data_IF_880769463225
#
_entry.id   IF_880769463225
#
_cell.length_a   1.000
_cell.length_b   1.000
_cell.length_c   1.000
_cell.angle_alpha   90.00
_cell.angle_beta   90.00
_cell.angle_gamma   90.00
#
_symmetry.space_group_name_H-M   'P 1'
#
loop_
_entity.id
_entity.type
_entity.pdbx_description
1 polymer ?
#
# COMPACT_ATOMS: atom_id res chain seq x y z
N UNK A 1 21.09 4.02 21.61
CA UNK A 1 20.10 4.82 20.09
C UNK A 1 20.90 3.47 19.07
N UNK A 2 20.23 3.05 17.68
CA UNK A 2 21.17 2.43 16.87
C UNK A 2 21.37 3.37 16.12
N UNK A 3 22.75 3.31 15.85
CA UNK A 3 24.08 4.01 14.60
C UNK A 3 24.10 2.87 13.77
N UNK A 4 23.24 4.03 12.80
CA UNK A 4 23.06 2.98 11.60
C UNK A 4 24.33 4.06 10.71
N UNK A 5 25.38 2.74 9.35
CA UNK A 5 26.01 3.59 8.56
C UNK A 5 25.65 4.17 7.54
N UNK A 6 25.77 6.10 7.16
CA UNK A 6 25.46 6.90 6.03
C UNK A 6 26.44 6.04 5.01
N UNK A 7 25.71 5.52 3.84
CA UNK A 7 27.12 5.41 3.08
C UNK A 7 26.21 6.29 1.60
N UNK A 8 27.31 6.21 0.73
CA UNK A 8 26.86 7.24 -0.72
C UNK A 8 26.28 6.50 -1.78
N UNK A 9 26.40 7.19 -2.81
CA UNK A 9 25.85 6.67 -4.05
C UNK A 9 26.31 5.22 -4.75
N UNK A 10 28.00 5.22 -4.48
CA UNK A 10 28.98 4.12 -4.41
C UNK A 10 28.57 3.13 -3.56
N UNK A 11 28.03 3.29 -2.14
CA UNK A 11 28.07 1.95 -0.83
C UNK A 11 29.64 2.57 -0.18
N UNK A 12 29.67 3.08 -0.62
CA UNK A 12 30.85 3.35 0.68
C UNK A 12 30.49 4.47 1.96
N UNK A 13 31.09 3.94 2.99
CA UNK A 13 30.38 4.68 4.01
C UNK A 13 31.20 5.94 4.41
N UNK A 14 30.35 6.90 4.54
CA UNK A 14 30.65 8.45 4.76
C UNK A 14 30.60 8.74 5.80
N UNK A 15 29.62 8.03 7.00
CA UNK A 15 29.37 8.32 8.08
C UNK A 15 28.29 7.58 9.22
N UNK A 16 27.94 8.47 10.17
CA UNK A 16 26.87 7.13 11.14
C UNK A 16 26.15 8.52 11.36
N UNK A 17 24.61 8.06 11.66
CA UNK A 17 23.22 8.64 11.95
C UNK A 17 22.83 7.64 13.40
N UNK A 18 22.44 8.20 14.21
CA UNK A 18 22.05 7.95 15.11
C UNK A 18 20.46 8.53 14.83
N UNK A 19 19.60 7.18 15.19
CA UNK A 19 18.31 7.24 14.93
C UNK A 19 17.70 6.69 16.62
N UNK A 20 16.29 7.28 16.20
CA UNK A 20 15.80 7.02 17.43
C UNK A 20 15.60 5.58 18.11
N UNK A 21 15.45 4.72 19.16
CA UNK A 21 15.53 4.13 19.59
C UNK A 21 13.93 3.31 19.62
N UNK A 22 12.91 4.58 19.93
CA UNK A 22 11.48 4.28 20.21
C UNK A 22 10.95 3.99 18.63
N UNK A 23 11.60 4.42 17.91
CA UNK A 23 11.19 4.17 15.90
C UNK A 23 11.82 2.84 15.13
N UNK A 24 13.16 2.40 15.43
CA UNK A 24 14.33 1.70 14.95
C UNK A 24 14.31 0.77 15.72
N UNK A 25 14.59 0.57 17.36
CA UNK A 25 14.72 -0.37 18.26
C UNK A 25 13.32 -0.75 19.07
N UNK A 26 12.20 -0.52 18.11
CA UNK A 26 10.44 -0.76 18.89
C UNK A 26 10.43 -2.28 18.84
N UNK A 27 9.46 -3.10 19.66
CA UNK A 27 9.39 -4.00 19.46
C UNK A 27 8.41 -4.59 18.53
N UNK A 28 8.81 -5.58 17.49
CA UNK A 28 7.94 -5.90 16.71
C UNK A 28 6.90 -6.52 17.08
N UNK A 29 5.87 -5.71 16.62
CA UNK A 29 4.56 -6.54 16.82
C UNK A 29 3.64 -6.61 15.22
N UNK A 30 3.74 -8.24 15.06
CA UNK A 30 3.37 -8.92 13.96
C UNK A 30 1.51 -8.53 13.52
N UNK A 31 0.88 -8.71 15.00
CA UNK A 31 -0.40 -8.32 14.56
C UNK A 31 -0.82 -6.59 14.45
N UNK A 32 0.13 -5.84 14.97
CA UNK A 32 -0.12 -4.34 14.51
C UNK A 32 0.33 -4.46 12.77
N UNK A 33 1.55 -5.51 12.33
CA UNK A 33 1.24 -5.16 10.85
C UNK A 33 0.57 -5.63 9.88
N UNK A 34 -0.27 -7.00 10.65
CA UNK A 34 -0.69 -7.42 9.84
C UNK A 34 -1.83 -6.78 9.69
N UNK A 35 -2.93 -5.89 10.60
CA UNK A 35 -3.68 -5.24 10.50
C UNK A 35 -3.69 -3.67 9.52
N UNK A 36 -2.57 -3.48 9.77
CA UNK A 36 -1.98 -1.97 9.36
C UNK A 36 -1.85 -2.16 7.87
N UNK A 37 -1.35 -3.40 7.24
CA UNK A 37 -1.41 -3.78 5.81
C UNK A 37 -3.16 -4.57 5.34
N UNK A 38 -3.72 -5.16 5.89
CA UNK A 38 -5.13 -5.86 6.03
C UNK A 38 -5.79 -4.39 5.74
N UNK A 39 -5.91 -3.10 6.55
CA UNK A 39 -6.45 -1.71 6.47
C UNK A 39 -5.89 -0.88 5.20
N UNK A 40 -4.51 -0.61 4.68
CA UNK A 40 -4.21 -0.22 3.27
C UNK A 40 -4.92 -0.91 2.32
N UNK A 41 -5.36 -2.51 1.83
CA UNK A 41 -5.34 -2.97 1.29
C UNK A 41 -6.99 -2.74 0.97
N UNK A 42 -7.89 -2.83 2.33
CA UNK A 42 -8.85 -2.46 2.05
C UNK A 42 -9.72 -1.46 1.56
N UNK A 43 -8.55 0.09 2.06
CA UNK A 43 -9.24 1.30 1.18
C UNK A 43 -8.84 1.69 -0.37
N UNK A 44 -7.82 0.39 -0.76
CA UNK A 44 -7.61 0.67 -2.28
C UNK A 44 -8.82 -0.58 -2.79
N UNK A 45 -9.42 -0.93 -2.25
CA UNK A 45 -10.80 -1.72 -3.51
C UNK A 45 -11.86 -0.73 -3.48
N UNK A 46 -12.03 -0.28 -4.41
CA UNK A 46 -13.42 0.03 -5.48
C UNK A 46 -14.22 -0.04 -4.83
N UNK A 47 -14.88 -1.38 -5.13
CA UNK A 47 -16.31 -1.96 -4.38
C UNK A 47 -16.97 -1.89 -5.50
N UNK A 48 -17.25 -1.72 -6.96
CA UNK A 48 -17.78 -1.28 -7.76
C UNK A 48 -19.30 -2.49 -8.14
N UNK A 49 -18.65 -3.63 -7.65
CA UNK A 49 -19.27 -4.92 -8.27
C UNK A 49 -20.95 -4.86 -7.55
N UNK A 50 -21.43 -4.67 -9.03
CA UNK A 50 -22.86 -4.74 -8.93
C UNK A 50 -23.92 -5.97 -9.81
N UNK A 51 -25.14 -6.15 -9.12
CA UNK A 51 -25.78 -6.90 -10.01
C UNK A 51 -27.25 -6.16 -10.00
N UNK A 52 -28.58 -6.43 -10.95
CA UNK A 52 -29.77 -6.09 -10.83
C UNK A 52 -30.62 -6.61 -9.96
N UNK A 53 -30.83 -6.07 -9.12
CA UNK A 53 -32.00 -6.67 -8.50
C UNK A 53 -33.80 -6.53 -8.99
N UNK A 54 -34.60 -7.66 -8.54
CA UNK A 54 -35.52 -6.96 -9.79
C UNK A 54 -36.38 -6.23 -9.80
N UNK A 55 -36.08 -5.31 -8.85
CA UNK A 55 -36.98 -3.97 -9.43
C UNK A 55 -36.07 -2.66 -10.55
N UNK A 56 -35.03 -3.10 -10.97
CA UNK A 56 -34.13 -2.70 -11.53
C UNK A 56 -33.60 -3.21 -12.91
N UNK A 57 -33.99 -4.50 -12.78
CA UNK A 57 -34.40 -5.30 -13.91
C UNK A 57 -35.31 -5.01 -14.72
N UNK A 58 -34.82 -4.53 -16.68
CA UNK A 58 -36.04 -3.99 -17.50
C UNK A 58 -37.29 -5.18 -17.49
N UNK A 59 -38.56 -4.68 -17.43
CA UNK A 59 -39.27 -5.89 -18.03
C UNK A 59 -40.80 -5.41 -17.81
N UNK A 60 -41.95 -5.83 -17.80
CA UNK A 60 -43.63 -5.76 -17.70
C UNK A 60 -43.43 -5.84 -15.84
N UNK A 61 -44.14 -4.99 -15.37
CA UNK A 61 -44.94 -4.95 -14.12
C UNK A 61 -46.36 -5.84 -13.79
N UNK A 62 -46.49 -5.79 -15.40
CA UNK A 62 -47.90 -6.53 -15.18
C UNK A 62 -47.54 -7.95 -14.96
N UNK A 63 -48.32 -8.73 -14.12
CA UNK A 63 -48.93 -10.03 -13.28
C UNK A 63 -49.23 -11.22 -14.84
N UNK A 64 -48.39 -11.73 -15.14
CA UNK A 64 -48.39 -12.66 -16.09
C UNK A 64 -49.76 -13.54 -16.50
N UNK A 65 -50.56 -13.86 -14.99
CA UNK A 65 -51.59 -14.64 -15.01
C UNK A 65 -52.41 -14.58 -13.95
N UNK A 66 -53.55 -15.19 -14.16
CA UNK A 66 -54.57 -14.67 -12.61
C UNK A 66 -54.02 -15.71 -11.88
N UNK A 67 -54.45 -15.51 -10.49
CA UNK A 67 -53.63 -16.23 -9.27
C UNK A 67 -54.55 -17.38 -8.90
N UNK A 68 -55.40 -18.01 -9.83
CA UNK A 68 -55.68 -19.66 -9.61
C UNK A 68 -56.76 -19.83 -11.12
N UNK A 69 -57.15 -20.94 -10.95
CA UNK A 69 -57.35 -21.18 -12.65
C UNK A 69 -56.51 -21.50 -13.78
N UNK A 70 -55.68 -21.32 -13.80
CA UNK A 70 -54.44 -21.51 -15.03
C UNK A 70 -53.80 -22.95 -14.96
N UNK A 71 -53.83 -23.89 -13.73
CA UNK A 71 -53.01 -25.26 -13.97
C UNK A 71 -51.18 -24.49 -13.32
N UNK A 72 -51.10 -23.42 -13.95
CA UNK A 72 -49.61 -22.91 -13.78
C UNK A 72 -49.28 -23.12 -12.12
N UNK A 73 -47.93 -22.80 -11.96
CA UNK A 73 -47.39 -22.32 -10.79
C UNK A 73 -47.67 -20.85 -10.37
N UNK A 74 -48.05 -20.01 -9.41
CA UNK A 74 -48.35 -19.03 -8.96
C UNK A 74 -47.14 -17.59 -9.08
N UNK A 75 -47.33 -16.96 -10.16
CA UNK A 75 -46.15 -15.65 -10.26
C UNK A 75 -46.64 -14.40 -10.59
N UNK A 76 -45.99 -13.41 -9.77
CA UNK A 76 -46.24 -12.19 -9.51
C UNK A 76 -45.44 -11.28 -10.80
N UNK A 77 -44.14 -11.90 -10.95
CA UNK A 77 -43.75 -10.71 -11.99
C UNK A 77 -42.88 -11.82 -12.87
N UNK A 78 -42.19 -12.04 -13.88
CA UNK A 78 -41.54 -12.13 -14.98
C UNK A 78 -40.01 -11.69 -14.65
N UNK A 79 -39.74 -10.96 -13.76
CA UNK A 79 -38.37 -9.92 -13.35
C UNK A 79 -38.26 -11.03 -12.09
N UNK A 80 -39.09 -11.83 -11.79
CA UNK A 80 -38.59 -12.67 -10.33
C UNK A 80 -37.08 -13.40 -10.76
N UNK A 81 -36.46 -13.82 -9.89
CA UNK A 81 -35.02 -14.11 -9.67
C UNK A 81 -34.91 -15.81 -10.28
N UNK A 82 -36.64 -16.44 -9.83
CA UNK A 82 -36.93 -17.95 -10.32
C UNK A 82 -36.43 -18.02 -12.21
N UNK A 83 -36.96 -16.47 -13.09
CA UNK A 83 -36.74 -17.04 -14.26
C UNK A 83 -35.94 -16.49 -15.02
N UNK A 84 -35.57 -17.24 -16.19
CA UNK A 84 -34.57 -16.21 -16.94
C UNK A 84 -34.43 -14.96 -17.53
N UNK A 85 -33.52 -14.37 -17.82
CA UNK A 85 -33.31 -12.85 -17.31
C UNK A 85 -34.19 -12.21 -16.33
N UNK A 86 -34.63 -12.70 -15.22
CA UNK A 86 -34.91 -12.26 -13.92
C UNK A 86 -33.69 -11.24 -13.26
N UNK A 87 -34.23 -10.75 -12.06
CA UNK A 87 -33.08 -10.43 -11.43
C UNK A 87 -32.53 -11.10 -10.03
N UNK A 88 -31.39 -10.72 -9.90
CA UNK A 88 -30.23 -11.46 -8.70
C UNK A 88 -30.66 -11.60 -7.57
N UNK A 89 -30.69 -12.15 -6.66
CA UNK A 89 -30.91 -12.16 -5.08
C UNK A 89 -30.00 -12.17 -4.66
N UNK A 90 -29.37 -11.93 -3.64
CA UNK A 90 -28.30 -11.96 -2.84
C UNK A 90 -27.35 -11.15 -3.44
N UNK A 91 -27.00 -10.59 -5.04
CA UNK A 91 -25.62 -10.16 -5.27
C UNK A 91 -25.08 -9.27 -5.27
N UNK A 92 -23.98 -9.06 -5.37
CA UNK A 92 -23.23 -7.77 -4.82
C UNK A 92 -23.66 -6.64 -4.82
N UNK A 93 -24.00 -5.76 -4.26
CA UNK A 93 -23.49 -4.32 -3.92
C UNK A 93 -22.67 -3.38 -4.37
N UNK A 94 -22.41 -2.49 -4.71
CA UNK A 94 -21.35 -1.27 -4.30
C UNK A 94 -21.54 -1.01 -2.96
N UNK A 95 -20.26 -1.11 -2.27
CA UNK A 95 -19.75 -0.77 -0.65
C UNK A 95 -18.29 -0.30 -0.40
N UNK A 96 -18.56 0.24 0.39
CA UNK A 96 -16.98 0.80 0.93
C UNK A 96 -16.40 -0.45 1.80
N UNK A 97 -15.47 -0.51 1.63
CA UNK A 97 -14.77 -1.42 1.98
C UNK A 97 -13.58 -0.99 3.29
N UNK A 98 -13.18 0.40 2.75
CA UNK A 98 -12.87 1.15 4.36
C UNK A 98 -13.57 1.40 5.86
N UNK A 99 -12.02 1.26 6.28
CA UNK A 99 -12.56 1.27 7.85
C UNK A 99 -11.59 2.44 8.41
N UNK A 100 -11.55 2.52 9.60
CA UNK A 100 -10.76 3.47 10.55
C UNK A 100 -10.09 2.70 11.77
N UNK A 101 -8.69 2.63 11.27
CA UNK A 101 -7.65 2.32 12.37
C UNK A 101 -7.23 3.51 13.27
N UNK A 102 -7.36 3.13 14.64
CA UNK A 102 -6.77 3.74 15.45
C UNK A 102 -5.38 4.45 15.16
N UNK A 103 -5.12 6.09 14.88
CA UNK A 103 -3.58 6.37 14.71
C UNK A 103 -2.52 6.07 15.57
N UNK A 104 -2.43 5.73 16.47
CA UNK A 104 -1.60 4.87 17.75
C UNK A 104 -0.81 3.32 17.14
N UNK A 105 -2.43 2.90 16.96
CA UNK A 105 -1.89 1.24 16.20
C UNK A 105 -1.10 1.67 14.53
N UNK A 106 -1.54 2.17 13.80
CA UNK A 106 -0.70 3.12 12.71
C UNK A 106 0.49 3.05 12.85
N UNK A 107 0.93 3.99 13.61
CA UNK A 107 2.17 4.40 14.41
C UNK A 107 3.30 3.51 14.66
N UNK A 108 2.39 2.58 15.68
CA UNK A 108 3.03 1.28 15.77
C UNK A 108 3.45 0.53 14.87
N UNK A 109 2.32 0.12 13.75
CA UNK A 109 2.59 -0.75 13.47
C UNK A 109 3.98 -0.03 12.05
N UNK A 110 4.26 1.48 11.79
CA UNK A 110 5.09 1.90 11.10
C UNK A 110 6.21 1.27 11.79
N UNK A 111 6.20 1.85 13.40
CA UNK A 111 7.90 1.56 14.18
C UNK A 111 8.18 0.02 13.75
N UNK A 112 6.91 -0.69 14.15
CA UNK A 112 7.64 -2.28 14.06
C UNK A 112 8.07 -2.68 12.73
N UNK A 113 7.64 -2.41 12.00
CA UNK A 113 8.47 -2.40 10.64
C UNK A 113 9.76 -1.84 10.09
N UNK A 114 9.64 -0.46 10.48
CA UNK A 114 11.08 0.24 10.73
C UNK A 114 12.16 -0.67 11.68
N UNK A 115 11.75 -0.99 12.66
CA UNK A 115 12.47 -2.06 13.62
C UNK A 115 13.09 -3.53 12.79
N UNK A 116 11.67 -3.70 12.08
CA UNK A 116 12.53 -5.38 11.35
C UNK A 116 12.91 -5.02 10.60
N UNK A 117 13.06 -3.90 9.74
CA UNK A 117 13.61 -4.09 8.09
C UNK A 117 15.58 -3.40 8.83
N UNK A 118 15.22 -2.96 9.59
CA UNK A 118 16.64 -2.44 10.55
C UNK A 118 17.46 -3.28 10.81
N UNK A 119 16.47 -4.39 11.59
CA UNK A 119 17.30 -5.71 12.42
C UNK A 119 17.61 -6.60 11.50
N UNK A 120 16.46 -6.91 10.03
CA UNK A 120 16.89 -7.84 9.36
C UNK A 120 18.47 -7.11 8.12
N UNK A 121 18.73 -6.01 8.26
CA UNK A 121 19.82 -5.82 7.55
C UNK A 121 19.27 -5.28 6.57
N UNK A 122 17.94 -5.13 5.98
CA UNK A 122 17.77 -4.59 4.42
C UNK A 122 16.71 -3.08 4.68
N UNK A 123 17.70 -2.33 5.09
CA UNK A 123 17.31 -0.95 5.50
C UNK A 123 18.63 0.00 5.29
N UNK A 124 19.20 0.45 4.72
CA UNK A 124 20.30 1.10 4.62
C UNK A 124 20.08 3.04 4.25
N UNK A 125 20.86 3.56 5.11
CA UNK A 125 20.64 4.89 4.96
C UNK A 125 21.87 5.60 3.84
N UNK A 126 21.12 6.72 3.18
CA UNK A 126 22.17 6.84 2.09
C UNK A 126 22.16 8.04 2.57
N UNK A 127 23.28 8.64 1.92
CA UNK A 127 23.59 10.62 2.45
C UNK A 127 22.60 11.16 1.51
N UNK A 128 22.47 11.02 0.53
CA UNK A 128 21.30 12.00 -0.70
C UNK A 128 21.37 11.32 -1.66
N UNK A 129 20.35 11.23 -2.23
CA UNK A 129 19.98 11.22 -4.04
C UNK A 129 20.74 11.78 -5.08
N UNK A 130 21.54 12.19 -4.84
CA UNK A 130 21.62 13.76 -6.05
C UNK A 130 22.34 12.52 -6.88
N UNK A 131 21.44 12.89 -8.37
CA UNK A 131 21.46 12.08 -9.42
C UNK A 131 21.67 13.44 -10.59
N UNK A 132 23.53 13.20 -11.45
CA UNK A 132 23.30 14.52 -12.15
C UNK A 132 22.56 14.37 -13.61
N UNK A 133 21.91 13.11 -14.23
CA UNK A 133 20.82 13.41 -14.51
C UNK A 133 19.66 12.70 -14.45
N UNK A 134 18.51 12.43 -15.46
CA UNK A 134 17.27 11.81 -15.17
C UNK A 134 17.36 10.08 -15.96
N UNK A 135 18.21 9.74 -16.41
CA UNK A 135 18.68 8.48 -17.13
C UNK A 135 17.91 7.34 -16.00
N UNK A 136 17.42 6.48 -16.54
CA UNK A 136 16.94 5.38 -15.93
C UNK A 136 18.20 4.45 -16.03
N UNK A 137 18.94 4.49 -16.61
CA UNK A 137 20.55 3.99 -16.60
C UNK A 137 21.40 4.07 -15.42
N UNK A 138 21.09 5.48 -15.27
CA UNK A 138 22.15 6.32 -13.97
C UNK A 138 21.72 5.79 -12.66
N UNK A 139 20.25 5.24 -12.64
CA UNK A 139 19.33 5.65 -11.79
C UNK A 139 20.02 3.57 -11.16
N UNK A 140 19.77 2.73 -12.17
CA UNK A 140 19.86 1.28 -12.21
C UNK A 140 21.26 0.82 -11.85
N UNK A 141 22.79 1.98 -11.82
CA UNK A 141 23.97 1.96 -11.53
C UNK A 141 24.02 1.94 -10.28
N UNK A 142 23.21 2.90 -10.07
CA UNK A 142 23.59 3.56 -8.43
C UNK A 142 22.87 2.56 -8.03
N UNK A 143 21.70 2.03 -8.11
CA UNK A 143 20.82 0.84 -6.95
C UNK A 143 21.70 -0.90 -7.22
N UNK A 144 22.51 -0.70 -8.44
CA UNK A 144 23.35 -2.08 -8.33
C UNK A 144 24.31 -2.03 -6.86
N UNK A 145 25.27 -0.84 -7.31
CA UNK A 145 25.97 -0.77 -6.38
C UNK A 145 25.73 -0.67 -4.80
N UNK A 146 24.45 0.12 -5.01
CA UNK A 146 23.72 -0.17 -3.36
C UNK A 146 23.30 -1.45 -2.85
N UNK A 147 23.40 -2.40 -3.41
CA UNK A 147 22.84 -3.60 -3.54
C UNK A 147 21.05 -3.84 -2.93
N UNK A 148 20.57 -2.72 -3.96
CA UNK A 148 19.21 -2.83 -3.72
C UNK A 148 18.13 -4.44 -3.86
N UNK A 149 18.83 -5.16 -4.20
CA UNK A 149 17.99 -6.48 -4.93
C UNK A 149 16.92 -6.55 -5.80
N UNK A 150 16.22 -6.85 -5.61
CA UNK A 150 14.62 -7.51 -6.57
C UNK A 150 13.89 -6.37 -6.63
N UNK A 151 12.89 -5.61 -5.24
CA UNK A 151 12.34 -4.74 -5.12
C UNK A 151 13.00 -3.86 -4.05
N UNK A 152 12.80 -2.53 -4.48
CA UNK A 152 13.45 -1.34 -3.24
C UNK A 152 12.62 0.07 -3.20
N UNK A 153 12.47 0.15 -2.05
CA UNK A 153 11.72 1.26 -1.64
C UNK A 153 12.81 2.57 -1.55
N UNK A 154 12.66 3.66 -2.31
CA UNK A 154 13.68 4.47 -2.29
C UNK A 154 12.66 5.45 -1.43
N UNK A 155 12.80 6.48 -0.14
CA UNK A 155 12.41 7.17 0.47
C UNK A 155 13.12 8.79 0.64
N UNK A 156 12.95 9.99 -0.27
CA UNK A 156 13.44 11.02 0.03
C UNK A 156 12.71 12.11 1.21
N UNK A 157 13.14 13.01 1.37
CA UNK A 157 12.22 13.91 2.14
C UNK A 157 11.77 15.31 1.06
N UNK A 158 12.77 15.64 0.47
CA UNK A 158 12.94 16.27 -0.97
C UNK A 158 12.56 16.08 -2.23
N UNK A 159 11.80 17.01 -2.63
CA UNK A 159 11.08 16.97 -4.02
C UNK A 159 12.41 16.66 -5.29
N UNK A 160 12.92 15.61 -5.62
CA UNK A 160 13.62 15.36 -6.11
C UNK A 160 13.71 14.82 -7.62
N UNK A 161 12.96 15.64 -8.55
CA UNK A 161 13.04 15.58 -10.49
C UNK A 161 13.86 14.44 -11.27
N UNK A 162 15.15 14.21 -10.84
CA UNK A 162 15.77 13.74 -11.35
C UNK A 162 15.39 11.74 -11.23
N UNK A 163 15.68 11.76 -9.75
CA UNK A 163 15.31 10.51 -9.33
C UNK A 163 13.77 10.12 -9.67
N UNK A 164 13.23 10.82 -9.63
CA UNK A 164 11.34 10.41 -9.86
C UNK A 164 11.69 10.21 -11.49
N UNK A 165 12.22 10.88 -12.49
CA UNK A 165 11.87 10.61 -13.95
C UNK A 165 12.44 9.60 -13.94
N UNK A 166 13.57 9.07 -13.39
CA UNK A 166 15.02 8.21 -13.65
C UNK A 166 14.57 6.76 -12.66
N UNK A 167 13.54 6.64 -11.58
CA UNK A 167 13.25 5.44 -10.94
C UNK A 167 11.33 4.73 -11.69
N UNK A 168 10.85 5.66 -11.91
CA UNK A 168 9.45 6.16 -12.32
C UNK A 168 9.03 4.61 -13.11
N UNK A 169 10.30 4.04 -13.95
CA UNK A 169 10.12 3.19 -15.16
C UNK A 169 10.70 1.54 -14.72
N UNK A 170 11.74 1.96 -13.78
CA UNK A 170 12.02 0.34 -13.20
C UNK A 170 11.16 -0.01 -12.33
N UNK A 171 11.02 -1.64 -13.41
CA UNK A 171 10.30 -2.48 -12.36
C UNK A 171 10.84 -2.79 -10.51
N UNK A 172 9.95 -3.07 -9.98
CA UNK A 172 10.26 -3.43 -8.60
C UNK A 172 10.98 -2.01 -7.74
N UNK A 173 10.78 -0.81 -8.46
CA UNK A 173 11.33 0.40 -7.83
C UNK A 173 10.69 1.43 -7.07
N UNK A 174 10.27 2.22 -6.19
CA UNK A 174 9.17 2.60 -5.91
C UNK A 174 9.94 3.84 -4.95
N UNK A 175 9.48 4.88 -5.54
CA UNK A 175 10.43 6.54 -4.79
C UNK A 175 8.97 6.66 -3.64
N UNK A 176 8.77 7.31 -2.74
CA UNK A 176 7.78 7.94 -1.72
C UNK A 176 8.75 9.10 -1.06
N UNK A 177 7.94 9.77 -0.91
CA UNK A 177 8.16 11.42 0.28
C UNK A 177 7.86 10.69 1.33
N UNK A 178 8.96 10.92 2.44
CA UNK A 178 8.70 10.99 3.84
C UNK A 178 7.43 10.26 4.21
N UNK A 179 6.29 11.70 3.94
CA UNK A 179 4.83 11.82 4.68
C UNK A 179 4.68 10.74 4.28
N UNK A 180 4.43 9.63 3.05
CA UNK A 180 3.55 8.98 2.30
C UNK A 180 4.37 7.27 2.62
N UNK A 181 4.73 7.29 3.32
CA UNK A 181 5.78 5.62 4.15
C UNK A 181 4.51 5.41 4.69
N UNK A 182 4.37 4.21 4.30
CA UNK A 182 3.68 2.98 5.20
C UNK A 182 4.04 1.90 5.01
N UNK A 183 3.62 0.81 6.25
CA UNK A 183 3.84 0.33 6.75
C UNK A 183 3.85 -1.12 5.69
N UNK A 184 2.69 -0.89 4.43
CA UNK A 184 2.38 -1.46 3.56
C UNK A 184 3.59 -1.39 2.16
N UNK A 185 4.27 -0.42 2.34
CA UNK A 185 5.35 -0.15 1.18
C UNK A 185 6.45 -0.55 2.27
N UNK A 186 7.26 -0.20 3.34
CA UNK A 186 7.73 -0.81 4.02
C UNK A 186 8.22 -2.34 4.01
N UNK A 187 6.89 -3.36 3.97
CA UNK A 187 7.14 -4.43 3.61
C UNK A 187 6.91 -5.25 2.55
N UNK A 188 6.57 -4.58 1.51
CA UNK A 188 6.05 -5.04 0.31
C UNK A 188 7.22 -4.64 -0.46
N UNK A 189 8.50 -4.37 -0.29
CA UNK A 189 9.53 -4.08 -0.62
C UNK A 189 10.92 -4.98 0.41
N UNK A 190 12.06 -5.54 -0.29
CA UNK A 190 13.21 -6.00 -0.06
C UNK A 190 13.94 -5.19 0.35
N UNK A 191 14.68 -4.26 0.04
CA UNK A 191 15.05 -3.51 0.51
C UNK A 191 14.65 -2.16 0.73
N UNK A 192 14.78 -1.20 1.48
CA UNK A 192 14.76 -0.04 1.85
C UNK A 192 15.91 0.73 2.25
N UNK A 193 15.96 1.99 1.26
CA UNK A 193 17.13 3.02 0.97
C UNK A 193 16.54 4.43 1.64
N UNK A 194 16.70 5.45 2.65
CA UNK A 194 16.61 6.38 3.27
C UNK A 194 17.21 7.41 2.40
N UNK A 195 17.40 8.34 2.72
CA UNK A 195 17.76 9.34 2.75
C UNK A 195 18.32 9.63 3.74
N UNK A 196 19.73 10.49 4.29
CA UNK A 196 19.81 10.69 6.02
C UNK A 196 18.68 11.63 6.57
N UNK A 197 18.11 13.15 5.52
CA UNK A 197 17.51 13.87 5.81
C UNK A 197 15.78 12.95 5.89
N UNK A 198 15.65 11.69 5.20
CA UNK A 198 14.07 11.38 5.80
C UNK A 198 14.53 10.22 6.95
N UNK A 199 15.28 9.85 7.23
CA UNK A 199 16.03 9.21 8.17
C UNK A 199 15.48 9.79 9.52
N UNK A 200 16.11 11.00 9.52
CA UNK A 200 16.12 12.09 11.06
C UNK A 200 14.94 12.27 10.50
N UNK A 201 13.60 12.59 10.02
CA UNK A 201 12.24 13.28 9.85
C UNK A 201 11.90 12.11 10.02
N UNK A 202 11.39 11.05 9.77
CA UNK A 202 10.97 9.70 10.59
C UNK A 202 11.31 9.40 11.96
N UNK A 203 12.15 9.74 12.22
CA UNK A 203 13.26 9.15 13.63
C UNK A 203 12.21 10.57 14.80
N UNK A 204 12.37 11.94 14.15
CA UNK A 204 11.49 12.72 14.89
C UNK A 204 9.74 12.95 14.76
N UNK A 205 9.15 12.63 13.84
CA UNK A 205 7.81 12.22 13.60
C UNK A 205 7.10 11.27 14.30
N UNK A 206 8.09 9.99 14.10
CA UNK A 206 7.66 8.99 15.11
C UNK A 206 7.81 8.72 16.54
N UNK A 207 8.93 9.74 16.75
CA UNK A 207 9.01 9.51 18.34
C UNK A 207 8.31 10.34 18.90
N UNK A 208 7.49 11.20 18.58
CA UNK A 208 6.58 11.76 19.43
C UNK A 208 5.03 10.75 19.28
#
# INVERSE_FOLDING_TARGET
>A
MPNVDVVDLNNEKVGEVELADQVFAAEINQALLYEAVRHYQAGRRRGTAKTKTRHEVSGSGRKPWRQKGTGRARVGSIRSPLWRHGGTVHGPAPRDYSYRLPHKMILGALRSALSAKLRDGELKVVQSFTLPDHKTKTVQAALARLESGRTVLLVDNEENRNLELGSRNLPGVTLLPTREVTTYHLLGHQRVLLSEAAARKLSETLSR
#
